data_IF_604585031052
#
_entry.id   IF_604585031052
#
_cell.length_a   1.000
_cell.length_b   1.000
_cell.length_c   1.000
_cell.angle_alpha   90.00
_cell.angle_beta   90.00
_cell.angle_gamma   90.00
#
_symmetry.space_group_name_H-M   'P 1'
#
loop_
_entity.id
_entity.type
_entity.pdbx_description
1 polymer ?
#
# COMPACT_ATOMS: atom_id res chain seq x y z
N UNK A 1 -4.12 -13.62 -14.53
CA UNK A 1 -4.48 -13.16 -13.03
C UNK A 1 -3.36 -14.20 -12.22
N UNK A 2 -2.05 -13.50 -12.07
CA UNK A 2 -1.51 -14.24 -10.93
C UNK A 2 -2.48 -14.49 -9.90
N UNK A 3 -2.32 -15.72 -9.17
CA UNK A 3 -3.53 -16.31 -7.97
C UNK A 3 -3.05 -15.79 -6.82
N UNK A 4 -3.58 -14.95 -6.22
CA UNK A 4 -3.42 -14.58 -4.53
C UNK A 4 -3.38 -15.75 -3.56
N UNK A 5 -3.63 -16.91 -4.02
CA UNK A 5 -3.01 -18.29 -3.33
C UNK A 5 -1.69 -18.13 -3.30
N UNK A 6 -1.65 -17.65 -1.58
CA UNK A 6 -0.55 -17.95 -1.38
C UNK A 6 0.19 -16.34 -0.87
N UNK A 7 -0.17 -15.35 -1.02
CA UNK A 7 0.10 -14.06 -0.48
C UNK A 7 -0.48 -13.88 1.03
N UNK A 8 0.46 -13.26 1.74
CA UNK A 8 0.52 -12.70 3.26
C UNK A 8 -0.12 -11.35 3.41
N UNK A 9 -1.07 -10.96 3.73
CA UNK A 9 -1.84 -9.41 3.70
C UNK A 9 -1.62 -9.06 5.47
N UNK A 10 -1.03 -7.80 5.65
CA UNK A 10 -1.19 -7.05 6.51
C UNK A 10 -2.01 -5.90 6.76
N UNK A 11 -2.76 -5.59 7.33
CA UNK A 11 -3.45 -4.81 7.98
C UNK A 11 -2.95 -4.07 9.16
N UNK A 12 -2.49 -2.66 8.76
CA UNK A 12 -1.89 -1.87 9.73
C UNK A 12 -2.81 -0.65 10.46
N UNK A 13 -2.55 -0.74 12.00
CA UNK A 13 -3.29 0.53 12.46
C UNK A 13 -2.49 1.80 12.97
N UNK A 14 -2.99 2.81 13.33
CA UNK A 14 -2.27 4.09 14.25
C UNK A 14 -1.78 3.56 15.30
N UNK A 15 -1.15 4.41 16.28
CA UNK A 15 -0.47 3.74 17.26
C UNK A 15 -1.05 2.93 18.33
N UNK A 16 -2.58 2.84 18.22
CA UNK A 16 -3.22 1.71 19.04
C UNK A 16 -3.98 0.25 18.13
N UNK A 17 -2.59 -0.05 18.07
CA UNK A 17 -3.35 -1.40 18.48
C UNK A 17 -4.17 -1.68 19.75
N UNK A 18 -4.33 -0.30 20.54
CA UNK A 18 -4.40 -0.34 21.96
C UNK A 18 -5.82 -1.17 21.76
N UNK A 19 -6.09 -2.78 21.94
CA UNK A 19 -7.42 -3.14 22.19
C UNK A 19 -8.18 -2.75 23.01
N UNK A 20 -8.70 -1.37 23.03
CA UNK A 20 -9.85 -1.19 23.81
C UNK A 20 -10.81 -1.54 23.28
N UNK A 21 -11.89 -2.05 24.17
CA UNK A 21 -13.35 -1.93 24.25
C UNK A 21 -13.25 -0.96 23.80
N UNK A 22 -14.51 -1.10 22.66
CA UNK A 22 -14.87 -0.24 22.01
C UNK A 22 -13.75 1.08 21.10
N UNK A 23 -13.16 0.36 20.35
CA UNK A 23 -11.79 1.13 18.97
C UNK A 23 -12.19 0.40 18.26
N UNK A 24 -12.32 1.56 16.74
CA UNK A 24 -12.54 0.89 15.34
C UNK A 24 -11.81 -0.58 14.82
N UNK A 25 -10.68 -0.75 15.80
CA UNK A 25 -9.97 -1.89 15.86
C UNK A 25 -10.95 -3.58 16.42
N UNK A 26 -11.19 -2.97 17.20
CA UNK A 26 -11.72 -3.77 18.26
C UNK A 26 -13.31 -4.00 16.96
N UNK A 27 -14.20 -2.92 16.68
CA UNK A 27 -15.35 -3.51 16.00
C UNK A 27 -15.44 -3.73 14.41
N UNK A 28 -14.31 -3.10 14.12
CA UNK A 28 -14.37 -3.09 12.40
C UNK A 28 -13.56 -3.86 11.81
N UNK A 29 -11.96 -3.38 12.53
CA UNK A 29 -10.84 -4.30 11.85
C UNK A 29 -10.78 -5.68 12.02
N UNK A 30 -10.70 -5.99 13.07
CA UNK A 30 -10.49 -7.48 13.89
C UNK A 30 -11.59 -8.26 13.08
N UNK A 31 -13.58 -8.37 13.05
CA UNK A 31 -13.96 -8.43 12.37
C UNK A 31 -14.00 -8.83 11.18
N UNK A 32 -13.40 -7.70 10.23
CA UNK A 32 -13.08 -7.90 8.96
C UNK A 32 -11.66 -8.89 9.06
N UNK A 33 -10.86 -8.80 9.54
CA UNK A 33 -9.53 -10.02 9.67
C UNK A 33 -10.04 -11.12 9.81
N UNK A 34 -10.73 -11.83 10.43
CA UNK A 34 -11.83 -13.15 10.76
C UNK A 34 -12.07 -13.34 9.53
N UNK A 35 -12.92 -12.77 9.42
CA UNK A 35 -13.76 -12.79 8.00
C UNK A 35 -12.93 -12.88 6.77
N UNK A 36 -11.92 -12.23 6.40
CA UNK A 36 -11.06 -12.82 5.39
C UNK A 36 -10.38 -14.30 5.73
N UNK A 37 -10.07 -13.81 6.92
CA UNK A 37 -9.23 -15.63 7.36
C UNK A 37 -9.98 -16.73 7.13
N UNK A 38 -11.56 -16.57 7.42
CA UNK A 38 -12.30 -18.03 7.06
C UNK A 38 -12.30 -18.15 5.68
N UNK A 39 -12.51 -16.90 4.68
CA UNK A 39 -12.33 -17.19 3.02
C UNK A 39 -10.80 -17.58 2.86
N UNK A 40 -10.06 -18.50 3.58
CA UNK A 40 -8.82 -18.81 3.16
C UNK A 40 -7.70 -17.91 2.95
N UNK A 41 -7.75 -16.67 3.46
CA UNK A 41 -6.89 -15.37 3.18
C UNK A 41 -5.76 -15.55 4.18
N UNK A 42 -4.35 -15.53 3.89
CA UNK A 42 -3.68 -15.48 5.06
C UNK A 42 -3.34 -13.67 5.09
N UNK A 43 -3.75 -13.55 6.35
CA UNK A 43 -4.00 -12.47 6.54
C UNK A 43 -3.41 -12.03 8.19
N UNK A 44 -2.26 -10.70 8.66
CA UNK A 44 -2.02 -10.67 9.94
C UNK A 44 -2.55 -9.57 9.86
N UNK A 45 -2.79 -9.23 11.44
CA UNK A 45 -2.94 -7.77 12.15
C UNK A 45 -4.17 -7.77 13.04
N UNK A 46 -4.59 -6.91 13.36
CA UNK A 46 -3.76 -5.42 13.19
C UNK A 46 -2.24 -5.22 13.76
N UNK A 47 -1.81 -4.67 13.01
CA UNK A 47 -0.10 -4.42 13.45
C UNK A 47 0.18 -2.99 13.62
N UNK A 48 1.03 -2.27 14.58
CA UNK A 48 1.42 -1.03 14.68
C UNK A 48 2.32 -0.26 13.53
N UNK A 49 2.02 0.58 13.27
CA UNK A 49 2.58 1.14 11.89
C UNK A 49 4.19 1.37 11.58
N UNK A 50 4.30 2.00 13.57
CA UNK A 50 5.86 2.66 13.35
C UNK A 50 6.56 1.06 13.37
N UNK A 51 6.53 -0.41 13.83
CA UNK A 51 6.95 -1.40 13.81
C UNK A 51 7.78 -2.70 12.08
N UNK A 52 6.58 -2.25 12.04
CA UNK A 52 6.62 -3.48 10.38
C UNK A 52 7.48 -3.07 8.98
N UNK A 53 7.73 -1.21 9.22
CA UNK A 53 8.84 -0.76 8.20
C UNK A 53 10.15 -1.33 8.53
N UNK A 54 10.31 -1.82 10.16
CA UNK A 54 11.89 -1.73 10.82
C UNK A 54 12.22 -3.40 10.31
N UNK A 55 11.59 -3.75 10.09
CA UNK A 55 12.23 -5.33 10.07
C UNK A 55 11.41 -6.56 9.38
N UNK A 56 9.68 -6.50 8.89
CA UNK A 56 9.05 -7.58 9.01
C UNK A 56 8.71 -6.79 7.42
N UNK A 57 8.32 -5.73 6.33
CA UNK A 57 7.71 -5.65 5.41
C UNK A 57 8.00 -6.68 4.37
N UNK A 58 8.91 -6.93 4.25
CA UNK A 58 9.57 -8.37 2.91
C UNK A 58 8.47 -9.55 2.81
N UNK A 59 8.15 -9.70 4.19
CA UNK A 59 7.33 -10.85 4.05
C UNK A 59 6.19 -11.15 4.17
N UNK A 60 5.85 -9.91 3.78
CA UNK A 60 3.80 -9.69 3.22
C UNK A 60 4.21 -9.06 1.50
N UNK A 61 3.36 -9.91 1.06
CA UNK A 61 2.89 -9.31 -0.26
C UNK A 61 2.36 -8.26 -0.75
N UNK A 62 1.69 -7.89 0.05
CA UNK A 62 0.87 -6.57 0.28
C UNK A 62 0.27 -6.16 2.10
N UNK A 63 0.52 -4.65 1.79
CA UNK A 63 0.50 -3.83 2.85
C UNK A 63 -0.52 -3.20 3.37
N UNK A 64 -1.42 -2.92 3.90
CA UNK A 64 -2.69 -2.61 4.00
C UNK A 64 -2.67 -1.58 5.41
N UNK A 65 -2.57 -0.06 5.06
CA UNK A 65 -2.81 1.25 5.88
C UNK A 65 -4.11 1.60 5.82
N UNK A 66 -4.94 1.75 7.08
CA UNK A 66 -5.69 2.42 6.85
C UNK A 66 -6.33 3.75 7.12
N UNK A 67 -4.89 4.50 7.01
CA UNK A 67 -4.54 5.94 6.78
C UNK A 67 -3.58 6.29 6.02
N UNK A 68 -3.57 6.75 5.04
CA UNK A 68 -2.93 7.31 3.85
C UNK A 68 -1.44 7.54 4.67
N UNK A 69 -0.98 8.05 5.72
CA UNK A 69 0.12 8.55 5.96
C UNK A 69 1.05 7.13 6.58
N UNK A 70 0.33 6.18 6.96
CA UNK A 70 0.44 4.86 7.76
C UNK A 70 1.37 4.30 6.81
N UNK A 71 1.15 4.65 5.44
CA UNK A 71 1.73 3.51 4.44
C UNK A 71 3.12 4.42 3.81
N UNK A 72 2.54 5.24 3.19
CA UNK A 72 3.17 6.20 2.10
C UNK A 72 4.11 6.98 2.72
N UNK A 73 4.49 7.36 3.76
CA UNK A 73 5.54 8.02 4.21
C UNK A 73 6.76 7.00 4.65
N UNK A 74 6.41 5.89 5.27
CA UNK A 74 7.47 4.43 4.96
C UNK A 74 7.82 4.56 3.93
N UNK A 75 6.87 4.09 3.24
CA UNK A 75 7.19 3.80 1.53
C UNK A 75 8.31 4.53 0.84
N UNK A 76 7.53 5.88 1.26
CA UNK A 76 8.83 6.67 0.28
C UNK A 76 9.82 6.79 0.46
N UNK A 77 10.15 6.68 1.94
CA UNK A 77 11.65 6.52 2.62
C UNK A 77 11.99 5.39 2.44
N UNK A 78 11.36 4.23 1.60
CA UNK A 78 12.15 3.09 1.33
C UNK A 78 12.24 3.00 -0.34
N UNK A 79 11.53 3.77 -0.94
CA UNK A 79 11.60 3.14 -2.26
C UNK A 79 11.73 4.43 -3.12
N UNK A 80 11.47 5.91 -2.51
CA UNK A 80 11.68 7.46 -3.07
C UNK A 80 10.64 7.71 -4.50
N UNK A 81 11.26 7.50 -5.47
CA UNK A 81 10.38 7.48 -6.48
C UNK A 81 10.16 6.37 -7.80
N UNK A 82 10.62 5.22 -6.98
CA UNK A 82 10.53 4.10 -7.81
C UNK A 82 9.20 3.07 -7.16
N UNK A 83 8.06 4.25 -7.54
CA UNK A 83 6.59 3.67 -7.39
C UNK A 83 5.94 3.80 -7.97
N UNK A 84 4.69 3.61 -8.71
CA UNK A 84 3.50 4.04 -9.23
C UNK A 84 2.46 4.06 -8.45
N UNK A 85 1.29 4.98 -9.01
CA UNK A 85 -0.11 4.65 -7.64
C UNK A 85 -0.79 3.97 -8.90
N UNK A 86 -1.85 3.26 -8.40
CA UNK A 86 -2.46 2.39 -9.42
C UNK A 86 -4.14 2.69 -8.18
N UNK A 87 -5.48 2.51 -8.94
CA UNK A 87 -6.80 3.12 -8.16
C UNK A 87 -7.30 1.85 -8.95
N UNK A 88 -7.81 1.15 -8.03
CA UNK A 88 -8.24 -0.17 -7.41
C UNK A 88 -10.11 -0.29 -7.71
N UNK A 89 -10.30 -1.09 -8.18
CA UNK A 89 -12.01 -0.59 -8.13
C UNK A 89 -12.85 -0.05 -9.53
N UNK A 90 -12.33 0.22 -10.48
CA UNK A 90 -12.64 1.32 -11.12
C UNK A 90 -12.80 0.01 -12.74
N UNK A 91 -13.76 0.76 -13.57
CA UNK A 91 -13.78 -0.15 -15.07
C UNK A 91 -12.71 0.16 -15.93
N UNK A 92 -11.83 1.30 -15.64
CA UNK A 92 -11.08 1.03 -16.59
C UNK A 92 -9.39 0.86 -15.93
N UNK A 93 -8.30 0.57 -16.05
CA UNK A 93 -6.98 0.99 -15.59
C UNK A 93 -6.28 2.26 -14.96
N UNK A 94 -6.40 2.57 -14.31
CA UNK A 94 -5.98 4.38 -13.83
C UNK A 94 -4.70 4.09 -12.98
N UNK A 95 -3.67 4.58 -13.94
CA UNK A 95 -2.25 4.17 -13.30
C UNK A 95 -1.45 6.09 -13.01
N UNK A 96 -0.74 6.79 -12.03
CA UNK A 96 -0.35 7.85 -12.42
C UNK A 96 1.32 7.78 -11.69
N UNK A 97 2.00 8.70 -11.65
CA UNK A 97 3.69 8.42 -11.29
C UNK A 97 3.45 9.43 -10.10
N UNK A 98 4.24 8.57 -9.48
CA UNK A 98 3.89 8.58 -7.83
C UNK A 98 4.83 9.88 -7.46
N UNK A 99 4.49 10.84 -7.46
CA UNK A 99 5.37 12.19 -7.53
C UNK A 99 4.78 13.41 -7.50
N UNK A 100 4.63 14.77 -6.48
CA UNK A 100 4.15 15.28 -6.57
C UNK A 100 4.09 16.92 -7.64
N UNK A 101 4.34 18.05 -7.61
CA UNK A 101 3.90 19.04 -8.31
C UNK A 101 5.61 19.46 -8.75
N UNK A 102 6.33 19.33 -7.89
CA UNK A 102 7.74 19.66 -8.13
C UNK A 102 8.24 20.88 -8.24
N UNK A 103 7.61 21.70 -8.23
CA UNK A 103 7.57 23.26 -8.48
C UNK A 103 8.90 24.02 -8.31
N UNK A 104 9.99 23.62 -7.71
CA UNK A 104 10.76 23.70 -6.98
C UNK A 104 11.93 23.28 -8.31
N UNK A 105 11.78 22.42 -8.74
CA UNK A 105 12.55 21.90 -10.46
C UNK A 105 11.87 22.39 -11.97
N UNK A 106 10.38 23.16 -11.67
CA UNK A 106 10.22 23.55 -12.86
C UNK A 106 11.08 24.74 -13.85
N UNK A 107 11.46 23.81 -15.18
CA UNK A 107 11.82 24.66 -16.00
C UNK A 107 13.51 24.55 -15.98
N UNK A 108 14.11 23.47 -14.71
CA UNK A 108 15.42 22.77 -14.79
C UNK A 108 15.74 21.84 -15.13
N UNK A 109 15.04 21.18 -16.31
CA UNK A 109 15.11 19.69 -16.53
C UNK A 109 15.59 18.71 -15.49
N UNK A 110 15.62 18.85 -14.74
CA UNK A 110 15.44 17.79 -13.43
C UNK A 110 14.94 16.89 -13.04
N UNK A 111 13.96 16.93 -13.70
CA UNK A 111 12.84 15.59 -13.71
C UNK A 111 13.17 14.07 -13.94
N UNK A 112 12.86 13.40 -12.66
CA UNK A 112 13.26 11.90 -12.84
C UNK A 112 11.85 11.14 -13.79
N UNK A 113 12.32 10.60 -14.86
CA UNK A 113 10.82 10.08 -15.71
C UNK A 113 10.88 8.74 -14.99
N UNK A 114 11.90 8.12 -13.99
CA UNK A 114 11.25 6.99 -13.88
C UNK A 114 9.96 6.24 -13.76
N UNK A 115 9.21 6.94 -12.49
CA UNK A 115 7.61 6.69 -12.37
C UNK A 115 6.71 6.67 -13.52
N UNK A 116 6.80 7.76 -14.24
CA UNK A 116 6.48 7.58 -15.42
C UNK A 116 6.55 6.52 -16.18
N UNK A 117 7.63 6.11 -16.92
CA UNK A 117 7.94 5.30 -17.76
C UNK A 117 7.50 3.78 -16.72
N UNK A 118 7.43 3.81 -15.76
CA UNK A 118 6.97 2.58 -14.96
C UNK A 118 5.46 2.25 -15.36
N UNK A 119 4.81 3.56 -14.99
CA UNK A 119 3.55 3.58 -15.37
C UNK A 119 3.15 3.09 -16.97
N UNK A 120 4.06 3.47 -18.23
CA UNK A 120 3.61 3.15 -19.10
C UNK A 120 3.76 1.50 -19.00
N UNK A 121 5.04 1.30 -18.62
CA UNK A 121 5.21 -0.32 -18.83
C UNK A 121 4.53 -0.78 -17.72
N UNK A 122 3.75 -0.56 -16.55
CA UNK A 122 2.74 -1.13 -16.09
C UNK A 122 1.57 -1.56 -17.00
N UNK A 123 0.70 -0.37 -17.65
CA UNK A 123 -0.02 -0.67 -18.45
C UNK A 123 0.11 -1.03 -19.88
N UNK A 124 1.17 -1.47 -20.07
CA UNK A 124 1.85 -1.95 -21.82
C UNK A 124 1.35 -3.68 -21.40
N UNK A 125 1.75 -4.47 -19.99
CA UNK A 125 1.55 -5.31 -19.50
C UNK A 125 0.76 -5.77 -19.40
N UNK A 126 -0.47 -4.62 -17.98
CA UNK A 126 -1.78 -5.11 -17.72
C UNK A 126 -3.16 -4.52 -18.50
N UNK A 127 -2.88 -3.33 -19.20
CA UNK A 127 -4.07 -2.56 -19.69
C UNK A 127 -4.73 -3.10 -20.88
N UNK A 128 -4.87 -4.64 -21.07
CA UNK A 128 -5.70 -5.45 -22.33
C UNK A 128 -7.12 -5.32 -21.49
#
# INVERSE_FOLDING_TARGET
>A
MPSLVGSEMCIRDSHNAEYRKNSEEHKEIIPAILSLKRLGIKIKGPLASDTIFISDFKNYDIIIGMFHDQVLAPFKSLFKYDAINITLGLKYLRVSPDHGTATDIIGKNKADPKSLLKCINFINKFGK
#
